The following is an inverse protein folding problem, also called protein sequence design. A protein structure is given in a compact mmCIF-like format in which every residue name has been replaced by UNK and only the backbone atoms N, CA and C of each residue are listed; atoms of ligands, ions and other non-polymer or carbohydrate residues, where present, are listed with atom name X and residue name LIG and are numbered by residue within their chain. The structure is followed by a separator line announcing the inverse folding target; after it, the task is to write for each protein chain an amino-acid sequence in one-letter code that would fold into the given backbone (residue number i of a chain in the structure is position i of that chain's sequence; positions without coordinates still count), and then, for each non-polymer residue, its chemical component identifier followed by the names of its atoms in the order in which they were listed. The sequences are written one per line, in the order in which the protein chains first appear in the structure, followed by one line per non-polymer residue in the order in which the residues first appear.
data_IF_838972444640
#
_entry.id   IF_838972444640
#
_cell.length_a   1.000
_cell.length_b   1.000
_cell.length_c   1.000
_cell.angle_alpha   90.00
_cell.angle_beta   90.00
_cell.angle_gamma   90.00
#
_symmetry.space_group_name_H-M   'P 1'
#
loop_
_entity.id
_entity.type
_entity.pdbx_description
1 polymer ?
#
# COMPACT_ATOMS: atom_id res chain seq x y z
N UNK A 1 -4.55 3.45 -6.56
CA UNK A 1 -2.98 3.14 -6.48
C UNK A 1 -2.45 2.27 -6.29
N UNK A 2 -1.75 1.17 -7.41
CA UNK A 2 -0.89 0.33 -7.38
C UNK A 2 0.60 0.85 -8.09
N UNK A 3 1.49 0.88 -7.38
CA UNK A 3 2.60 1.18 -8.01
C UNK A 3 3.21 0.08 -8.90
N UNK A 4 3.00 0.21 -9.89
CA UNK A 4 3.54 -0.51 -11.13
C UNK A 4 3.98 0.37 -11.39
N UNK A 5 5.66 0.91 -11.92
CA UNK A 5 6.11 1.24 -12.47
C UNK A 5 6.83 0.31 -13.40
N UNK A 6 7.27 0.24 -14.65
CA UNK A 6 8.29 -0.34 -15.18
C UNK A 6 9.58 -0.11 -14.60
N UNK A 7 9.79 -0.41 -13.09
CA UNK A 7 11.44 -0.70 -13.06
C UNK A 7 11.74 -1.99 -12.95
N UNK A 8 11.53 -3.30 -13.76
CA UNK A 8 12.37 -4.65 -12.77
C UNK A 8 13.34 -4.28 -12.49
N UNK A 9 13.28 -4.54 -10.81
CA UNK A 9 14.59 -4.06 -9.80
C UNK A 9 14.66 -3.22 -8.91
N UNK A 10 13.47 -2.55 -8.61
CA UNK A 10 12.92 -2.48 -7.20
C UNK A 10 12.73 -3.61 -6.33
N UNK A 11 13.71 -4.04 -5.66
CA UNK A 11 13.46 -4.94 -4.21
C UNK A 11 12.46 -5.26 -3.49
N UNK A 12 11.38 -5.18 -3.56
CA UNK A 12 10.09 -5.13 -2.20
C UNK A 12 9.98 -5.65 -1.16
N UNK A 13 10.10 -5.83 -0.35
CA UNK A 13 10.39 -7.29 0.44
C UNK A 13 9.40 -7.34 1.43
N UNK A 14 8.54 -6.31 1.94
CA UNK A 14 7.09 -6.47 2.17
C UNK A 14 6.12 -5.33 1.87
N UNK A 15 4.86 -5.55 1.75
CA UNK A 15 3.66 -4.56 1.47
C UNK A 15 2.82 -4.12 2.95
N UNK A 16 2.55 -3.62 2.98
CA UNK A 16 1.45 -2.67 3.77
C UNK A 16 -0.46 -2.43 3.09
N UNK A 17 -1.18 -3.08 3.47
CA UNK A 17 -2.78 -2.84 2.75
C UNK A 17 -3.75 -2.29 3.95
N UNK A 18 -4.82 -1.21 3.23
CA UNK A 18 -5.76 -1.68 4.19
C UNK A 18 -6.56 -2.26 4.33
N UNK A 19 -7.53 -2.97 5.15
CA UNK A 19 -8.75 -3.95 4.89
C UNK A 19 -9.58 -3.39 3.71
N UNK A 20 -9.74 -2.58 3.43
CA UNK A 20 -10.67 -2.33 2.14
C UNK A 20 -10.30 -2.45 0.95
N UNK A 21 -8.83 -2.75 0.64
CA UNK A 21 -8.01 -3.30 -0.07
C UNK A 21 -7.67 -4.77 -0.30
N UNK A 22 -8.17 -5.26 0.91
CA UNK A 22 -7.94 -6.72 0.64
C UNK A 22 -9.00 -7.13 0.89
N UNK A 23 -9.86 -6.84 0.73
CA UNK A 23 -11.61 -6.97 0.93
C UNK A 23 -12.98 -5.86 0.61
N UNK A 24 -13.99 -6.44 1.32
CA UNK A 24 -15.33 -5.81 0.94
C UNK A 24 -15.56 -5.34 2.23
N UNK A 25 -15.89 -6.49 3.17
CA UNK A 25 -16.39 -6.11 4.59
C UNK A 25 -15.39 -5.31 5.21
N UNK A 26 -15.96 -4.52 6.68
CA UNK A 26 -15.98 -4.15 7.36
C UNK A 26 -16.01 -4.40 9.06
N UNK A 27 -16.76 -5.70 9.14
CA UNK A 27 -17.11 -6.12 10.43
C UNK A 27 -16.26 -7.42 10.57
N UNK A 28 -16.62 -8.57 11.44
CA UNK A 28 -16.02 -9.53 11.41
C UNK A 28 -14.87 -10.20 9.92
N UNK A 29 -14.26 -11.10 9.78
CA UNK A 29 -13.28 -11.67 8.60
C UNK A 29 -15.12 -13.10 8.34
N UNK A 30 -15.08 -12.87 6.74
CA UNK A 30 -15.37 -14.33 6.34
C UNK A 30 -14.05 -14.85 6.18
N UNK A 31 -14.24 -16.04 6.72
CA UNK A 31 -12.76 -16.80 6.53
C UNK A 31 -12.27 -17.70 5.35
N UNK A 32 -13.76 -17.76 4.43
CA UNK A 32 -13.82 -17.73 3.23
C UNK A 32 -12.60 -17.20 2.20
N UNK A 33 -12.80 -16.03 2.63
CA UNK A 33 -12.84 -14.72 1.56
C UNK A 33 -11.26 -14.89 1.35
N UNK A 34 -10.34 -15.01 0.56
CA UNK A 34 -8.98 -15.31 0.14
C UNK A 34 -8.49 -13.60 -0.28
N UNK A 35 -8.90 -12.93 -0.80
CA UNK A 35 -8.70 -11.59 -1.33
C UNK A 35 -9.12 -11.39 -3.02
N UNK A 36 -8.48 -9.99 -3.32
CA UNK A 36 -9.27 -10.15 -4.87
C UNK A 36 -8.36 -11.24 -6.15
N UNK A 37 -7.26 -11.69 -5.48
CA UNK A 37 -6.23 -11.55 -6.95
C UNK A 37 -6.06 -13.46 -7.12
N UNK A 38 -7.08 -14.00 -6.37
CA UNK A 38 -6.89 -15.70 -6.56
C UNK A 38 -5.94 -16.20 -6.14
N UNK A 39 -6.00 -17.60 -5.99
CA UNK A 39 -5.09 -17.95 -5.08
C UNK A 39 -3.24 -17.62 -5.87
N UNK A 40 -3.23 -16.81 -6.38
CA UNK A 40 -1.57 -16.57 -6.61
C UNK A 40 -1.68 -15.07 -6.48
N UNK A 41 -1.47 -14.20 -5.45
CA UNK A 41 -1.71 -12.70 -5.90
C UNK A 41 0.00 -12.14 -6.13
N UNK A 42 -0.41 -10.91 -6.82
CA UNK A 42 0.81 -10.35 -7.16
C UNK A 42 1.95 -9.28 -6.44
N UNK A 43 2.04 -9.87 -4.99
CA UNK A 43 2.58 -9.25 -4.12
C UNK A 43 4.25 -9.89 -3.66
N UNK A 44 4.16 -11.78 -4.10
CA UNK A 44 5.09 -12.67 -4.05
C UNK A 44 6.00 -12.23 -2.89
N UNK A 45 5.11 -11.61 -1.59
CA UNK A 45 6.23 -11.01 -0.56
C UNK A 45 5.07 -11.48 0.61
N UNK A 46 5.62 -11.01 1.82
CA UNK A 46 4.52 -10.55 3.38
C UNK A 46 4.23 -9.35 3.05
N UNK A 47 2.71 -10.06 3.71
CA UNK A 47 1.74 -8.52 3.32
C UNK A 47 1.03 -8.33 4.39
N UNK A 48 1.24 -7.26 4.77
CA UNK A 48 0.49 -6.96 6.13
C UNK A 48 -0.76 -5.89 6.13
N UNK A 49 -1.88 -6.55 6.25
CA UNK A 49 -3.16 -5.73 6.25
C UNK A 49 -3.80 -5.31 7.58
N UNK A 50 -3.85 -3.95 7.30
CA UNK A 50 -4.21 -3.16 8.78
C UNK A 50 -6.06 -3.62 8.85
N UNK A 51 -6.17 -4.17 10.07
CA UNK A 51 -7.70 -4.17 10.15
C UNK A 51 -7.57 -4.55 11.83
N UNK A 52 -9.05 -3.97 12.24
CA UNK A 52 -9.62 -3.96 13.90
C UNK A 52 -9.82 -5.04 14.53
N UNK A 53 -10.29 -6.09 13.32
CA UNK A 53 -10.52 -7.79 13.27
C UNK A 53 -9.20 -8.65 13.17
N UNK A 54 -9.36 -9.19 14.30
CA UNK A 54 -7.94 -10.29 14.20
C UNK A 54 -8.55 -11.27 13.11
N UNK A 55 -7.41 -12.11 12.67
CA UNK A 55 -7.60 -13.54 11.72
C UNK A 55 -6.54 -14.37 11.42
N UNK A 56 -6.27 -15.56 11.41
CA UNK A 56 -5.42 -15.45 10.94
C UNK A 56 -4.37 -15.78 9.75
N UNK A 57 -3.34 -16.08 9.59
CA UNK A 57 -2.49 -15.28 8.43
C UNK A 57 -2.80 -16.34 7.28
N UNK A 58 -2.68 -15.48 6.01
CA UNK A 58 -3.23 -16.74 4.91
C UNK A 58 -2.07 -16.36 3.85
N UNK A 59 -2.21 -17.55 4.07
CA UNK A 59 -0.19 -17.47 3.06
C UNK A 59 -0.98 -18.40 1.40
N UNK A 60 -0.75 -17.85 0.85
CA UNK A 60 -1.41 -17.92 -0.80
C UNK A 60 -0.19 -18.39 -1.68
N UNK A 61 -0.34 -19.16 -2.61
CA UNK A 61 0.19 -19.39 -3.98
C UNK A 61 1.55 -18.14 -4.30
N UNK A 62 2.82 -18.67 -4.41
CA UNK A 62 3.83 -17.17 -5.03
C UNK A 62 4.42 -16.73 -3.62
N UNK A 63 4.27 -17.62 -2.52
CA UNK A 63 4.64 -16.72 -1.43
C UNK A 63 4.39 -15.49 -0.74
N UNK A 64 3.19 -15.02 -1.25
CA UNK A 64 2.51 -14.08 -0.65
C UNK A 64 1.83 -14.87 0.92
N UNK A 65 1.90 -13.89 2.04
CA UNK A 65 1.40 -14.36 3.09
C UNK A 65 1.06 -12.84 3.47
N UNK A 66 -0.49 -12.76 3.91
CA UNK A 66 -1.34 -12.19 4.40
C UNK A 66 -1.45 -12.33 6.00
N UNK A 67 -1.10 -11.72 6.46
CA UNK A 67 -0.45 -11.42 8.11
C UNK A 67 -1.65 -9.84 8.54
N UNK A 68 -2.62 -10.29 9.26
CA UNK A 68 -3.60 -9.11 9.69
C UNK A 68 -2.85 -8.48 11.13
N UNK A 69 -3.05 -7.26 10.96
CA UNK A 69 -2.41 -6.65 12.05
C UNK A 69 -3.29 -5.43 12.77
N UNK A 70 -3.75 -5.51 14.15
CA UNK A 70 -4.65 -5.14 15.08
C UNK A 70 -4.60 -3.72 15.82
N UNK A 71 -2.94 -3.83 15.85
CA UNK A 71 -2.32 -2.88 17.06
C UNK A 71 -1.77 -1.42 16.17
N UNK A 72 -2.65 -1.47 15.49
CA UNK A 72 -1.76 0.08 14.52
C UNK A 72 -1.06 0.00 13.17
N UNK A 73 -0.52 1.16 12.59
CA UNK A 73 0.27 1.27 11.65
C UNK A 73 1.85 1.35 11.95
N UNK A 74 2.00 1.52 12.86
CA UNK A 74 3.44 1.41 13.56
C UNK A 74 3.93 -0.55 13.82
N UNK A 75 3.34 -0.43 14.27
CA UNK A 75 3.16 -2.11 14.64
C UNK A 75 3.30 -3.11 13.16
N UNK A 76 2.34 -2.59 12.43
CA UNK A 76 2.27 -2.95 11.10
C UNK A 76 3.50 -2.81 10.12
N UNK A 77 4.08 -1.32 10.17
CA UNK A 77 5.30 -1.03 9.74
C UNK A 77 6.78 -1.45 9.98
N UNK A 78 6.64 -1.51 11.25
CA UNK A 78 7.74 -2.78 11.96
C UNK A 78 8.08 -4.01 11.93
N UNK A 79 6.79 -4.66 11.74
CA UNK A 79 6.69 -6.04 10.94
C UNK A 79 7.08 -6.23 9.60
N UNK A 80 6.71 -5.23 9.02
CA UNK A 80 6.31 -5.11 7.46
C UNK A 80 9.00 -4.61 6.65
N UNK A 81 8.99 -3.84 7.94
CA UNK A 81 10.93 -3.70 8.03
C UNK A 81 11.59 -5.31 8.29
N UNK A 82 11.07 -5.46 9.65
CA UNK A 82 11.62 -6.64 10.11
C UNK A 82 11.68 -7.95 8.83
N UNK A 83 10.53 -8.25 8.31
CA UNK A 83 10.21 -9.29 6.89
C UNK A 83 11.19 -8.73 6.03
N UNK A 84 11.35 -7.64 5.64
CA UNK A 84 11.85 -6.69 4.53
C UNK A 84 13.21 -6.89 4.56
N UNK A 85 13.78 -7.40 5.65
CA UNK A 85 14.97 -6.88 5.66
C UNK A 85 16.19 -5.34 5.15
N UNK A 86 17.03 -5.84 4.13
CA UNK A 86 17.43 -4.40 3.54
C UNK A 86 16.26 -4.09 2.25
N UNK A 87 15.69 -4.86 1.71
CA UNK A 87 14.58 -4.46 1.00
C UNK A 87 13.51 -3.40 1.33
N UNK A 88 12.46 -2.88 0.49
CA UNK A 88 11.64 -1.99 0.29
C UNK A 88 10.49 -2.45 1.27
N UNK A 89 9.55 -1.61 1.71
CA UNK A 89 8.47 -1.70 2.38
C UNK A 89 7.86 -0.75 1.29
N UNK A 90 6.59 -1.61 1.00
CA UNK A 90 5.53 -0.41 0.39
C UNK A 90 4.19 -0.75 0.78
N UNK A 91 3.74 0.53 1.30
CA UNK A 91 2.25 1.11 1.54
C UNK A 91 0.88 0.71 0.11
N UNK A 92 1.05 -0.48 -0.27
CA UNK A 92 0.26 -0.66 -1.09
C UNK A 92 -1.25 0.34 -1.30
N UNK A 93 -1.65 0.20 -0.39
CA UNK A 93 -2.91 1.18 -0.54
C UNK A 93 -4.08 0.67 0.80
N UNK A 94 -5.36 0.87 0.36
CA UNK A 94 -6.22 1.72 -0.14
C UNK A 94 -5.66 3.41 0.41
N UNK A 95 -6.60 4.27 0.36
CA UNK A 95 -6.23 5.76 0.12
C UNK A 95 -5.87 6.01 2.12
N UNK A 96 -7.24 5.09 2.60
CA UNK A 96 -6.81 5.59 4.28
C UNK A 96 -5.51 4.90 4.83
N UNK A 97 -5.21 4.01 4.12
CA UNK A 97 -3.97 3.44 4.76
C UNK A 97 -2.73 4.57 4.21
N UNK A 98 -2.73 5.15 3.45
CA UNK A 98 -1.92 6.00 2.93
C UNK A 98 -2.21 7.36 3.55
N UNK A 99 -3.06 7.56 3.70
CA UNK A 99 -3.56 8.83 4.52
C UNK A 99 -2.47 8.91 5.80
N UNK A 100 -3.22 7.59 6.36
CA UNK A 100 -2.22 7.52 8.29
C UNK A 100 -1.14 7.67 7.89
N UNK A 101 -0.34 6.74 7.12
CA UNK A 101 1.23 6.97 6.69
C UNK A 101 1.84 8.18 6.41
N UNK A 102 1.17 8.36 5.64
CA UNK A 102 1.24 10.04 5.20
C UNK A 102 1.23 11.21 6.68
N UNK A 103 0.12 11.17 6.97
CA UNK A 103 -0.23 12.28 8.18
C UNK A 103 0.95 11.57 9.31
N UNK A 104 1.31 10.73 9.64
CA UNK A 104 2.41 10.56 10.59
C UNK A 104 3.76 10.11 10.64
N UNK A 105 4.02 10.73 8.97
CA UNK A 105 5.53 11.28 8.63
C UNK A 105 6.41 10.10 8.45
N UNK A 106 5.41 9.00 8.03
CA UNK A 106 6.32 7.65 8.06
C UNK A 106 6.61 7.11 6.23
N UNK A 107 6.49 8.21 5.80
CA UNK A 107 6.81 8.18 4.42
C UNK A 107 7.77 8.75 4.23
N UNK A 108 8.69 8.11 3.13
CA UNK A 108 10.07 8.39 2.65
C UNK A 108 10.00 9.13 1.57
N UNK A 109 9.23 8.58 0.28
CA UNK A 109 8.91 8.63 -1.04
C UNK A 109 7.82 8.21 -1.48
N UNK A 110 6.79 9.36 -2.21
CA UNK A 110 5.81 9.24 -2.74
C UNK A 110 5.87 8.91 -4.14
N UNK A 111 5.60 8.21 -4.95
CA UNK A 111 5.54 7.84 -6.21
C UNK A 111 3.92 8.09 -6.61
N UNK A 112 3.70 9.07 -7.24
CA UNK A 112 2.24 9.39 -7.96
C UNK A 112 1.91 9.33 -9.49
N UNK A 113 0.57 8.75 -9.93
CA UNK A 113 0.50 8.32 -11.47
C UNK A 113 -0.80 9.02 -11.61
N UNK A 114 -0.24 10.54 -12.41
CA UNK A 114 -1.56 11.28 -13.08
C UNK A 114 -2.02 10.56 -13.84
N UNK A 115 -3.11 10.42 -13.81
CA UNK A 115 -3.99 10.06 -15.16
C UNK A 115 -4.83 10.93 -15.50
N UNK A 116 -5.13 11.80 -17.16
CA UNK A 116 -5.38 12.66 -17.53
C UNK A 116 -7.29 12.44 -17.57
N UNK A 117 -7.87 12.11 -16.05
CA UNK A 117 -9.20 12.24 -16.42
C UNK A 117 -10.17 12.61 -15.05
N UNK A 118 -10.63 13.38 -15.04
CA UNK A 118 -11.67 13.63 -13.37
C UNK A 118 -13.05 12.37 -13.43
N UNK A 119 -12.76 12.31 -11.85
CA UNK A 119 -13.98 11.14 -11.48
C UNK A 119 -15.06 11.99 -11.04
N UNK A 120 -14.58 12.94 -10.29
CA UNK A 120 -15.58 13.35 -9.58
C UNK A 120 -15.95 13.27 -8.28
N UNK A 121 -15.71 12.02 -7.58
CA UNK A 121 -16.27 11.06 -6.40
C UNK A 121 -15.09 10.44 -5.85
N UNK A 122 -15.11 9.79 -5.43
CA UNK A 122 -14.39 8.36 -4.34
C UNK A 122 -13.30 8.28 -3.59
N UNK A 123 -12.07 7.80 -3.16
CA UNK A 123 -11.98 7.74 -2.05
C UNK A 123 -10.24 9.34 -2.79
N UNK A 124 -10.13 9.79 -1.90
CA UNK A 124 -8.99 11.04 -2.39
C UNK A 124 -7.62 10.90 -1.55
N UNK A 125 -7.12 10.40 -2.10
CA UNK A 125 -5.60 10.37 -1.60
C UNK A 125 -4.99 11.20 -0.47
N UNK A 126 -5.35 12.56 -0.68
CA UNK A 126 -4.55 13.65 0.06
C UNK A 126 -5.96 13.91 0.81
N UNK A 127 -6.65 13.44 1.35
CA UNK A 127 -8.32 14.36 2.23
C UNK A 127 -6.88 14.27 3.66
N UNK A 128 -7.54 15.38 4.20
CA UNK A 128 -7.02 15.44 5.42
C UNK A 128 -5.70 15.45 5.98
N UNK A 129 -4.77 15.09 4.77
CA UNK A 129 -3.34 14.78 5.01
C UNK A 129 -3.56 16.32 5.27
N UNK A 130 -2.00 17.05 6.27
CA UNK A 130 -1.42 18.18 6.22
C UNK A 130 -0.74 18.74 5.39
N UNK A 131 0.09 20.27 5.78
CA UNK A 131 0.67 20.64 5.02
C UNK A 131 2.08 19.51 5.04
N UNK A 132 2.04 18.91 3.84
CA UNK A 132 3.06 18.40 3.56
C UNK A 132 4.11 19.12 2.39
N UNK A 133 5.45 19.05 2.65
CA UNK A 133 6.42 19.21 1.80
C UNK A 133 7.11 18.17 0.84
N UNK A 134 6.78 18.17 -0.47
CA UNK A 134 7.26 17.25 -1.32
C UNK A 134 8.22 17.67 -2.04
N UNK A 135 8.80 17.32 -1.81
CA UNK A 135 10.50 17.63 -2.86
C UNK A 135 10.57 16.75 -4.28
N UNK A 136 10.21 17.37 -5.72
CA UNK A 136 10.33 16.78 -6.91
C UNK A 136 11.54 15.95 -7.32
N UNK A 137 11.40 14.86 -7.13
CA UNK A 137 12.80 13.79 -7.26
C UNK A 137 12.91 13.78 -9.19
N UNK A 138 11.34 13.05 -9.80
CA UNK A 138 11.23 12.59 -10.57
C UNK A 138 9.92 12.93 -11.36
N UNK A 139 10.38 12.99 -12.79
CA UNK A 139 9.04 13.78 -13.47
C UNK A 139 9.31 12.43 -14.74
N UNK A 140 8.12 11.62 -14.99
CA UNK A 140 8.07 10.95 -16.88
C UNK A 140 7.23 11.28 -16.91
N UNK A 141 7.14 11.96 -18.24
CA UNK A 141 5.69 12.14 -19.09
C UNK A 141 5.82 10.68 -19.96
N UNK A 142 3.98 10.58 -20.21
CA UNK A 142 3.99 9.51 -21.17
C UNK A 142 2.51 10.27 -21.81
N UNK A 143 2.05 9.63 -22.80
CA UNK A 143 1.15 9.97 -23.83
C UNK A 143 -0.52 9.71 -22.87
N UNK A 144 -0.21 8.54 -21.52
CA UNK A 144 -1.37 8.56 -21.27
C UNK A 144 -1.32 8.34 -19.54
N UNK A 145 -0.22 9.03 -18.77
CA UNK A 145 -0.04 8.81 -17.69
C UNK A 145 1.58 9.69 -17.34
N UNK A 146 0.88 10.75 -16.06
CA UNK A 146 2.60 10.96 -15.91
C UNK A 146 2.76 10.71 -14.64
N UNK A 147 4.23 10.05 -14.49
CA UNK A 147 4.51 9.67 -13.33
C UNK A 147 5.98 10.51 -12.71
N UNK A 148 5.01 11.21 -11.02
CA UNK A 148 5.96 11.95 -10.25
C UNK A 148 6.37 11.43 -9.38
N UNK A 149 7.86 11.69 -8.83
CA UNK A 149 8.13 10.93 -7.60
C UNK A 149 8.88 11.88 -6.91
N UNK A 150 8.46 12.20 -5.79
CA UNK A 150 8.67 12.65 -4.36
C UNK A 150 9.46 12.48 -3.44
N UNK A 151 10.03 13.05 -2.87
CA UNK A 151 11.14 13.29 -1.37
C UNK A 151 9.93 13.74 -0.56
N UNK A 152 9.61 13.28 0.63
CA UNK A 152 8.97 14.22 1.75
C UNK A 152 9.92 14.58 2.45
N UNK A 153 10.22 15.71 3.12
CA UNK A 153 11.24 16.14 3.98
C UNK A 153 10.58 16.93 5.14
#
# INVERSE_FOLDING_TARGET
MAILSRQAGEDVGAYIMGRRMFGPGTGEWDQEWTGWWGPNPPYHAPVFVLSHHPREPLTMEGGTTFTFVTDGIESALEQARKAAGNQKVVIAGGANAVRQYLGAGLIDELLLHIVPVTLGAGERLLEGVGGLKLDPVEVIASPTVTHVRYRLS
#
